data_IF_327148828257
#
_entry.id   IF_327148828257
#
_cell.length_a   1.000
_cell.length_b   1.000
_cell.length_c   1.000
_cell.angle_alpha   90.00
_cell.angle_beta   90.00
_cell.angle_gamma   90.00
#
_symmetry.space_group_name_H-M   'P 1'
#
loop_
_entity.id
_entity.type
_entity.pdbx_description
1 polymer ?
#
# COMPACT_ATOMS: atom_id res chain seq x y z
N UNK A 1 -16.49 6.99 3.85
CA UNK A 1 -15.40 5.98 2.78
C UNK A 1 -14.01 6.12 2.70
N UNK A 2 -13.59 5.15 2.30
CA UNK A 2 -12.70 4.39 2.59
C UNK A 2 -11.16 4.82 2.16
N UNK A 3 -10.32 5.29 2.36
CA UNK A 3 -8.58 5.72 2.17
C UNK A 3 -7.92 4.77 2.38
N UNK A 4 -7.56 3.46 1.54
CA UNK A 4 -6.98 2.38 1.82
C UNK A 4 -5.44 2.47 1.35
N UNK A 5 -4.27 2.53 2.19
CA UNK A 5 -2.91 2.65 2.05
C UNK A 5 -1.98 1.49 2.09
N UNK A 6 -1.96 0.79 0.77
CA UNK A 6 -0.77 0.10 1.30
C UNK A 6 0.69 -0.39 1.07
N UNK A 7 0.87 -0.53 1.90
CA UNK A 7 2.43 -0.58 2.76
C UNK A 7 3.62 -1.69 2.65
N UNK A 8 4.57 -1.89 2.07
CA UNK A 8 5.37 -3.02 2.13
C UNK A 8 6.25 -2.71 0.26
N UNK A 9 7.64 -3.82 0.26
CA UNK A 9 8.47 -3.93 -0.86
C UNK A 9 7.62 -4.20 -1.75
N UNK A 10 8.30 -3.81 -2.40
CA UNK A 10 7.98 -4.65 -4.55
C UNK A 10 7.85 -6.24 -4.37
N UNK A 11 6.80 -6.43 -5.28
CA UNK A 11 6.67 -8.16 -5.02
C UNK A 11 6.29 -8.59 -3.82
N UNK A 12 5.54 -8.20 -2.56
CA UNK A 12 5.30 -8.47 -1.47
C UNK A 12 3.80 -9.16 -1.66
N UNK A 13 2.94 -9.25 -3.08
CA UNK A 13 1.56 -9.44 -3.24
C UNK A 13 0.68 -8.43 -3.28
N UNK A 14 0.85 -7.16 -3.13
CA UNK A 14 0.04 -6.09 -2.89
C UNK A 14 -1.18 -6.31 -3.85
N UNK A 15 -0.65 -6.14 -5.45
CA UNK A 15 -1.34 -6.12 -6.29
C UNK A 15 -2.23 -7.23 -6.76
N UNK A 16 -1.55 -8.26 -5.81
CA UNK A 16 -2.95 -9.25 -6.05
C UNK A 16 -3.92 -9.72 -5.15
N UNK A 17 -3.42 -8.80 -3.23
CA UNK A 17 -4.42 -8.55 -2.97
C UNK A 17 -5.51 -7.41 -2.91
N UNK A 18 -5.03 -6.41 -3.62
CA UNK A 18 -6.05 -5.42 -4.48
C UNK A 18 -7.36 -6.27 -5.52
N UNK A 19 -6.80 -7.05 -6.00
CA UNK A 19 -7.47 -7.90 -6.87
C UNK A 19 -8.74 -8.82 -6.14
N UNK A 20 -7.96 -9.42 -5.34
CA UNK A 20 -8.84 -10.29 -4.31
C UNK A 20 -9.91 -9.29 -3.61
N UNK A 21 -9.30 -8.62 -2.96
CA UNK A 21 -10.15 -7.98 -2.30
C UNK A 21 -10.84 -6.38 -2.27
N UNK A 22 -10.37 -5.71 -2.96
CA UNK A 22 -10.89 -4.30 -3.58
C UNK A 22 -10.80 -3.90 -4.71
N UNK A 23 -10.77 -4.72 -6.04
CA UNK A 23 -11.09 -4.82 -7.74
C UNK A 23 -12.61 -4.05 -7.75
N UNK A 24 -13.57 -4.88 -6.70
CA UNK A 24 -15.16 -4.58 -7.34
C UNK A 24 -15.39 -3.06 -6.25
N UNK A 25 -14.55 -2.43 -5.41
CA UNK A 25 -15.55 -1.49 -4.68
C UNK A 25 -14.40 -0.54 -4.58
N UNK A 26 -13.33 -0.53 -4.80
CA UNK A 26 -12.11 0.47 -4.88
C UNK A 26 -11.71 1.09 -6.32
N UNK A 27 -11.21 2.66 -6.60
CA UNK A 27 -10.52 2.68 -7.56
C UNK A 27 -9.07 2.52 -7.07
N UNK A 28 -8.43 2.08 -8.03
CA UNK A 28 -6.40 1.49 -7.83
C UNK A 28 -5.77 2.81 -8.43
N UNK A 29 -5.33 3.45 -7.48
CA UNK A 29 -4.57 4.54 -7.67
C UNK A 29 -2.99 3.81 -7.46
N UNK A 30 -2.24 3.69 -8.83
CA UNK A 30 -0.72 3.16 -8.85
C UNK A 30 0.05 4.03 -9.25
N UNK A 31 1.31 4.51 -8.93
CA UNK A 31 1.95 5.27 -9.85
C UNK A 31 2.75 4.49 -10.78
N UNK A 32 2.79 3.12 -10.95
CA UNK A 32 3.82 2.62 -11.64
C UNK A 32 2.72 2.46 -13.23
N UNK A 33 1.23 2.62 -12.91
CA UNK A 33 0.25 2.95 -14.37
C UNK A 33 0.19 3.94 -14.38
N UNK A 34 0.20 5.13 -13.75
CA UNK A 34 -0.51 6.53 -13.65
C UNK A 34 1.09 7.41 -14.38
N UNK A 35 1.92 6.51 -14.15
CA UNK A 35 3.15 7.16 -15.11
C UNK A 35 3.74 8.68 -13.95
N UNK A 36 3.46 9.64 -13.78
CA UNK A 36 3.55 10.71 -13.34
C UNK A 36 2.83 11.28 -11.30
N UNK A 37 3.59 11.93 -11.01
CA UNK A 37 2.52 12.09 -9.61
C UNK A 37 1.94 13.74 -9.63
N UNK A 38 1.81 13.91 -11.23
CA UNK A 38 0.63 14.90 -11.36
C UNK A 38 -0.80 13.68 -11.70
N UNK A 39 -0.69 12.82 -12.06
CA UNK A 39 -1.80 11.95 -12.53
C UNK A 39 -2.51 11.74 -11.79
N UNK A 40 -1.29 11.00 -10.44
CA UNK A 40 -2.17 10.43 -9.16
C UNK A 40 -2.55 11.47 -8.08
N UNK A 41 -1.81 12.51 -8.29
CA UNK A 41 -2.49 14.10 -7.41
C UNK A 41 -4.01 14.09 -8.16
N UNK A 42 -4.05 14.31 -9.37
CA UNK A 42 -5.86 14.42 -10.33
C UNK A 42 -6.62 13.30 -9.74
N UNK A 43 -6.22 11.75 -9.84
CA UNK A 43 -7.21 10.50 -9.44
C UNK A 43 -7.52 10.80 -7.99
N UNK A 44 -6.53 11.54 -7.22
CA UNK A 44 -6.63 11.80 -5.50
C UNK A 44 -7.89 12.79 -5.30
N UNK A 45 -7.80 13.82 -5.78
CA UNK A 45 -8.10 15.11 -5.61
C UNK A 45 -9.85 13.93 -5.66
N UNK A 46 -9.67 13.97 -7.33
CA UNK A 46 -11.20 13.31 -7.79
C UNK A 46 -11.74 12.38 -7.04
N UNK A 47 -11.13 11.13 -6.48
CA UNK A 47 -11.79 10.87 -5.51
C UNK A 47 -12.09 11.12 -4.18
N UNK A 48 -11.45 12.16 -3.77
CA UNK A 48 -11.97 12.61 -2.40
C UNK A 48 -13.08 13.70 -2.76
N UNK A 49 -13.31 14.64 -3.91
CA UNK A 49 -14.03 15.41 -4.74
C UNK A 49 -15.33 14.51 -4.38
N UNK A 50 -15.48 13.20 -5.48
CA UNK A 50 -16.52 12.65 -5.34
C UNK A 50 -16.91 11.30 -4.21
N UNK A 51 -16.41 11.76 -3.19
CA UNK A 51 -15.97 10.82 -2.23
C UNK A 51 -16.27 9.12 -2.87
N UNK A 52 -15.52 8.74 -3.59
CA UNK A 52 -14.80 7.78 -4.32
C UNK A 52 -14.08 7.25 -3.07
N UNK A 53 -14.26 5.63 -2.78
CA UNK A 53 -13.46 4.94 -2.01
C UNK A 53 -12.45 4.31 -2.97
N UNK A 54 -11.22 4.60 -2.70
CA UNK A 54 -10.11 4.01 -3.40
C UNK A 54 -8.08 3.31 -2.43
N UNK A 55 -7.98 2.57 -3.52
CA UNK A 55 -6.77 2.16 -2.70
C UNK A 55 -5.53 2.92 -2.84
N UNK A 56 -4.16 3.45 -2.96
CA UNK A 56 -3.15 3.60 -2.91
C UNK A 56 -1.97 2.28 -3.01
N UNK A 57 -2.23 1.68 -4.18
CA UNK A 57 -1.40 0.63 -4.29
C UNK A 57 0.25 1.28 -5.29
N UNK A 58 0.85 1.69 -4.01
CA UNK A 58 2.30 1.76 -3.89
C UNK A 58 2.83 1.35 -2.68
N UNK A 59 4.18 0.94 -3.20
CA UNK A 59 5.20 0.76 -1.74
C UNK A 59 4.42 1.34 -0.46
N UNK A 60 4.88 2.89 -0.43
CA UNK A 60 4.58 4.23 0.62
C UNK A 60 5.72 3.51 2.01
N UNK A 61 6.61 3.37 1.47
CA UNK A 61 7.62 2.95 2.65
C UNK A 61 8.14 3.23 3.56
N UNK A 62 7.86 4.85 3.77
CA UNK A 62 8.30 5.44 4.60
C UNK A 62 6.84 6.58 5.00
N UNK A 63 6.90 7.22 6.07
CA UNK A 63 5.96 7.99 7.07
C UNK A 63 5.46 9.18 6.18
N UNK A 64 6.42 9.43 5.51
CA UNK A 64 6.09 10.98 4.38
C UNK A 64 5.98 10.38 3.32
N UNK A 65 5.94 9.13 2.77
CA UNK A 65 5.15 9.37 1.64
C UNK A 65 3.60 8.96 1.47
N UNK A 66 3.39 8.25 2.95
CA UNK A 66 2.28 7.85 3.66
C UNK A 66 1.22 9.37 4.01
N UNK A 67 1.95 10.15 4.60
CA UNK A 67 1.67 11.36 4.99
C UNK A 67 0.10 12.31 4.00
N UNK A 68 1.25 12.09 2.95
CA UNK A 68 0.78 13.10 1.40
C UNK A 68 -0.60 12.49 1.44
N UNK A 69 -1.20 10.88 1.63
CA UNK A 69 -2.64 10.82 1.38
C UNK A 69 -3.28 10.54 2.56
N UNK A 70 -2.48 10.50 3.51
CA UNK A 70 -3.38 10.93 5.26
C UNK A 70 -3.94 11.96 4.96
N UNK A 71 -2.97 13.19 5.41
CA UNK A 71 -3.67 14.51 4.97
C UNK A 71 -4.37 15.08 4.34
N UNK A 72 -4.01 14.41 2.91
CA UNK A 72 -5.26 14.87 2.06
C UNK A 72 -6.62 14.53 2.47
N UNK A 73 -6.94 13.25 2.99
CA UNK A 73 -8.26 12.63 3.15
C UNK A 73 -8.91 12.94 4.96
N UNK A 74 -7.60 12.95 5.86
CA UNK A 74 -8.36 13.59 6.93
C UNK A 74 -9.34 14.88 7.07
N UNK A 75 -10.05 14.71 7.97
CA UNK A 75 -11.28 15.56 8.03
C UNK A 75 -12.50 16.09 7.13
N UNK A 76 -12.10 14.82 5.78
CA UNK A 76 -12.80 14.47 5.05
C UNK A 76 -13.66 13.43 4.42
N UNK A 77 -14.04 13.09 5.70
CA UNK A 77 -14.98 11.78 5.86
C UNK A 77 -14.52 10.15 5.38
N UNK A 78 -13.52 10.36 5.21
CA UNK A 78 -12.60 9.34 4.98
C UNK A 78 -12.31 8.33 6.21
N UNK A 79 -12.65 7.27 6.17
CA UNK A 79 -11.76 6.40 7.24
C UNK A 79 -9.98 6.01 6.57
N UNK A 80 -9.31 5.87 6.93
CA UNK A 80 -7.72 6.20 6.33
C UNK A 80 -7.46 4.53 7.24
N UNK A 81 -7.24 3.40 6.10
CA UNK A 81 -6.73 2.21 6.50
C UNK A 81 -5.55 1.84 6.44
N UNK A 82 -4.60 1.73 6.98
CA UNK A 82 -3.20 1.34 5.81
C UNK A 82 -3.84 -0.70 6.31
N UNK A 83 -2.70 -1.17 5.07
CA UNK A 83 -2.58 -2.53 5.06
C UNK A 83 -0.96 -3.08 4.87
N UNK A 84 -0.46 -2.98 5.73
CA UNK A 84 1.42 -3.53 6.07
C UNK A 84 1.36 -4.74 5.94
N UNK A 85 2.19 -5.63 4.74
CA UNK A 85 2.31 -6.10 4.20
C UNK A 85 3.68 -6.48 4.68
N UNK A 86 4.05 -7.45 5.51
CA UNK A 86 4.96 -7.66 6.68
C UNK A 86 6.24 -8.36 5.03
N UNK A 87 7.92 -7.16 5.35
CA UNK A 87 8.78 -7.65 4.32
C UNK A 87 9.11 -9.21 4.16
N UNK A 88 8.52 -10.33 3.31
CA UNK A 88 9.27 -11.46 2.92
C UNK A 88 10.48 -11.22 2.01
N UNK A 89 11.53 -11.02 2.16
CA UNK A 89 12.71 -10.67 1.01
C UNK A 89 12.70 -12.18 0.08
N UNK A 90 12.23 -13.21 0.51
CA UNK A 90 13.24 -14.69 0.31
C UNK A 90 11.81 -15.10 -0.93
N UNK A 91 10.18 -14.58 -0.28
CA UNK A 91 9.49 -14.44 -1.01
C UNK A 91 9.27 -13.63 -2.04
N UNK A 92 9.62 -12.46 -2.03
CA UNK A 92 9.74 -11.34 -2.82
C UNK A 92 10.20 -11.54 -4.02
N UNK A 93 11.35 -12.16 -3.83
CA UNK A 93 12.70 -12.19 -4.97
C UNK A 93 11.96 -13.98 -5.48
N UNK A 94 11.54 -14.75 -5.25
CA UNK A 94 11.01 -15.59 -5.93
C UNK A 94 9.57 -15.38 -6.63
N UNK A 95 9.00 -14.32 -6.07
CA UNK A 95 7.85 -14.34 -6.99
C UNK A 95 8.18 -12.86 -8.25
N UNK A 96 9.30 -12.66 -7.93
CA UNK A 96 9.86 -11.23 -8.64
C UNK A 96 10.63 -11.91 -9.74
N UNK A 97 11.13 -13.41 -9.43
CA UNK A 97 11.67 -14.14 -10.58
C UNK A 97 10.73 -14.45 -11.89
N UNK A 98 9.42 -14.61 -11.19
CA UNK A 98 8.36 -15.04 -12.54
C UNK A 98 7.98 -13.79 -12.97
N UNK A 99 8.25 -13.01 -12.74
CA UNK A 99 7.84 -11.10 -13.62
C UNK A 99 8.93 -11.25 -14.82
N UNK A 100 8.18 -10.36 -15.90
CA UNK A 100 9.29 -10.23 -17.12
C UNK A 100 8.57 -8.87 -17.39
N UNK A 101 9.67 -8.27 -18.66
CA UNK A 101 9.40 -6.90 -18.94
C UNK A 101 9.41 -5.50 -17.53
N UNK A 102 8.84 -5.15 -17.47
CA UNK A 102 8.29 -4.13 -16.56
C UNK A 102 8.77 -4.16 -15.32
N UNK A 103 7.63 -5.22 -15.38
CA UNK A 103 7.21 -5.89 -14.02
C UNK A 103 8.49 -6.90 -13.13
N UNK A 104 9.77 -7.31 -13.44
CA UNK A 104 10.58 -7.52 -12.94
C UNK A 104 10.96 -6.19 -12.76
N UNK A 105 11.37 -6.12 -11.24
CA UNK A 105 12.49 -5.54 -10.47
C UNK A 105 13.76 -5.96 -10.02
N UNK A 106 14.97 -5.08 -10.53
CA UNK A 106 16.21 -5.72 -9.99
C UNK A 106 16.02 -5.85 -8.66
N UNK A 107 16.82 -6.36 -8.03
CA UNK A 107 17.24 -7.11 -6.80
C UNK A 107 17.26 -5.48 -5.90
N UNK A 108 18.01 -4.68 -6.48
CA UNK A 108 18.62 -3.66 -5.67
C UNK A 108 17.81 -2.61 -5.51
N UNK A 109 16.01 -2.86 -6.51
CA UNK A 109 15.34 -2.03 -6.11
C UNK A 109 14.36 -2.57 -5.13
N UNK A 110 14.53 -3.23 -4.83
CA UNK A 110 13.76 -4.31 -3.82
C UNK A 110 14.20 -4.42 -2.45
N UNK A 111 15.51 -4.21 -2.25
CA UNK A 111 16.23 -4.17 -1.37
C UNK A 111 17.05 -2.86 -0.98
N UNK A 112 16.73 -1.39 -1.51
CA UNK A 112 16.65 -0.21 -1.03
C UNK A 112 15.45 0.44 -1.16
N UNK A 113 14.02 -0.58 -0.77
CA UNK A 113 12.25 -0.16 -0.05
C UNK A 113 12.58 -1.14 1.12
N UNK A 114 13.09 -1.62 1.17
CA UNK A 114 13.09 -2.88 2.27
C UNK A 114 13.88 -2.22 3.52
N UNK A 115 15.02 -1.59 2.60
CA UNK A 115 15.62 -1.00 3.69
C UNK A 115 15.45 0.51 4.44
N UNK A 116 14.36 1.21 3.39
CA UNK A 116 13.34 2.10 4.33
C UNK A 116 12.23 2.22 4.58
N UNK A 117 11.45 0.81 4.86
CA UNK A 117 10.14 0.20 4.91
C UNK A 117 10.64 0.42 6.71
N UNK A 118 9.16 1.60 6.87
CA UNK A 118 8.91 2.30 8.50
C UNK A 118 7.85 1.63 8.79
N UNK A 119 7.54 0.59 10.06
CA UNK A 119 6.50 0.07 9.86
C UNK A 119 5.67 0.91 10.55
N UNK A 120 4.12 0.84 10.00
CA UNK A 120 3.00 1.97 10.31
C UNK A 120 2.37 1.99 12.17
N UNK A 121 2.68 3.41 12.24
CA UNK A 121 1.94 3.23 13.67
C UNK A 121 0.48 3.99 13.56
N UNK A 122 -0.78 4.36 14.40
CA UNK A 122 -1.61 5.18 14.72
C UNK A 122 -1.25 6.43 14.65
N UNK A 123 -0.19 6.71 14.91
CA UNK A 123 0.37 8.09 15.56
C UNK A 123 0.18 8.82 14.05
N UNK A 124 0.43 8.26 12.59
CA UNK A 124 0.54 9.00 12.01
C UNK A 124 -0.49 9.33 11.08
N UNK A 125 -1.94 8.74 11.79
CA UNK A 125 -3.64 9.24 11.70
C UNK A 125 -4.18 8.18 10.73
N UNK A 126 -3.68 6.89 10.72
CA UNK A 126 -4.51 6.03 10.60
C UNK A 126 -5.92 5.36 11.41
N UNK A 127 -6.81 5.08 10.73
CA UNK A 127 -8.32 5.01 11.86
C UNK A 127 -8.13 2.78 12.21
N UNK A 128 -7.59 2.39 11.03
CA UNK A 128 -7.13 1.37 11.20
C UNK A 128 -5.59 0.64 10.74
N UNK A 129 -4.76 0.09 11.38
CA UNK A 129 -3.89 -0.70 10.66
C UNK A 129 -4.28 -2.22 10.77
N UNK A 130 -3.54 -2.84 9.91
CA UNK A 130 -3.73 -4.40 9.52
C UNK A 130 -2.12 -5.04 8.79
N UNK A 131 -1.95 -6.04 9.45
CA UNK A 131 -0.29 -6.75 9.26
C UNK A 131 -1.26 -7.67 8.08
N UNK A 132 -0.15 -7.98 6.98
CA UNK A 132 -1.02 -8.94 5.93
C UNK A 132 0.68 -9.66 5.78
N UNK A 133 0.02 -11.02 5.79
CA UNK A 133 1.30 -11.95 5.77
C UNK A 133 0.81 -13.08 4.68
N UNK A 134 1.87 -13.27 2.87
CA UNK A 134 1.65 -14.00 2.53
C UNK A 134 1.76 -15.62 2.69
N UNK A 135 1.29 -16.13 2.31
CA UNK A 135 1.65 -17.68 2.90
C UNK A 135 1.13 -18.81 1.87
N UNK A 136 1.69 -19.70 0.89
CA UNK A 136 1.23 -20.55 0.19
C UNK A 136 0.26 -19.98 -1.01
N UNK A 137 0.20 -18.67 -1.27
CA UNK A 137 -0.64 -18.11 -1.76
C UNK A 137 -2.40 -17.62 -1.50
N UNK A 138 -2.07 -17.58 -0.31
CA UNK A 138 -3.27 -17.10 0.62
C UNK A 138 -2.67 -16.05 1.27
N UNK A 139 -3.27 -14.80 1.95
CA UNK A 139 -3.34 -13.67 2.49
C UNK A 139 -3.82 -13.97 4.11
N UNK A 140 -2.91 -13.92 5.57
CA UNK A 140 -3.42 -13.77 6.41
C UNK A 140 -3.27 -12.55 7.10
N UNK A 141 -4.31 -12.06 7.11
CA UNK A 141 -5.08 -10.57 7.94
C UNK A 141 -5.24 -10.59 9.08
N UNK A 142 -4.15 -9.72 9.99
CA UNK A 142 -3.95 -9.50 11.14
C UNK A 142 -4.08 -7.80 11.78
N UNK A 143 -5.52 -7.66 12.10
CA UNK A 143 -5.55 -6.13 13.01
C UNK A 143 -4.08 -5.54 13.86
N UNK A 144 -3.05 -5.12 13.73
CA UNK A 144 -2.49 -4.27 14.61
C UNK A 144 -3.17 -3.77 15.97
N UNK A 145 -2.74 -3.78 16.89
CA UNK A 145 -3.52 -3.20 17.99
C UNK A 145 -2.99 -1.82 18.58
N UNK A 146 -3.62 -0.70 19.16
CA UNK A 146 -3.54 0.63 18.82
C UNK A 146 -1.90 0.86 20.03
N UNK A 147 -1.81 0.21 20.42
CA UNK A 147 -0.61 0.02 21.51
C UNK A 147 0.72 -0.97 21.30
N UNK A 148 0.82 -0.95 19.44
CA UNK A 148 1.72 -1.55 19.23
C UNK A 148 3.00 -0.58 19.33
N UNK A 149 3.45 -1.37 20.53
CA UNK A 149 4.86 -0.76 20.63
C UNK A 149 5.98 -1.31 20.04
N UNK A 150 6.58 -1.20 18.96
CA UNK A 150 8.19 -1.84 18.02
C UNK A 150 9.25 -2.04 19.35
#
# INVERSE_FOLDING_TARGET
MECVIFIGIQASGKSTFYKEHFFKTHMRINLDMLKTRNRENIYLQASIETMQRFVVDNTNATVIERKKYIDACKNKGFKIIGYYFEPDFAESIKRNEQRTGKEYIPEIGIKSVMSKLEVPSYEEGFDELYSVISIEGTFQIRRLPENHTI
#
